data_IF_406930374839
#
_entry.id   IF_406930374839
#
_cell.length_a   1.000
_cell.length_b   1.000
_cell.length_c   1.000
_cell.angle_alpha   90.00
_cell.angle_beta   90.00
_cell.angle_gamma   90.00
#
_symmetry.space_group_name_H-M   'P 1'
#
loop_
_entity.id
_entity.type
_entity.pdbx_description
1 polymer ?
#
# COMPACT_ATOMS: atom_id res chain seq x y z
N UNK A 1 0.92 -9.69 4.54
CA UNK A 1 1.62 -10.65 5.02
C UNK A 1 2.73 -11.60 3.56
N UNK A 2 2.42 -10.93 2.90
CA UNK A 2 3.08 -11.26 1.21
C UNK A 2 4.31 -11.15 1.17
N UNK A 3 4.62 -9.92 2.19
CA UNK A 3 6.15 -9.06 1.52
C UNK A 3 7.15 -10.36 1.96
N UNK A 4 6.54 -10.60 3.51
CA UNK A 4 8.08 -11.57 4.13
C UNK A 4 8.09 -12.61 3.42
N UNK A 5 7.00 -13.34 3.14
CA UNK A 5 7.07 -14.68 2.14
C UNK A 5 7.90 -14.42 1.03
N UNK A 6 7.59 -13.35 -0.13
CA UNK A 6 8.03 -12.76 -0.96
C UNK A 6 10.24 -12.79 -0.81
N UNK A 7 10.31 -12.57 0.90
CA UNK A 7 11.68 -12.52 0.98
C UNK A 7 12.05 -13.79 1.09
N UNK A 8 11.20 -14.61 1.90
CA UNK A 8 11.60 -16.06 2.50
C UNK A 8 12.26 -17.22 0.93
N UNK A 9 10.73 -16.56 -0.03
CA UNK A 9 11.09 -17.10 -1.29
C UNK A 9 12.49 -16.57 -1.96
N UNK A 10 12.62 -15.38 -1.84
CA UNK A 10 14.22 -15.05 -2.77
C UNK A 10 15.09 -15.71 -1.76
N UNK A 11 15.17 -15.73 -0.84
CA UNK A 11 16.05 -16.57 -0.20
C UNK A 11 16.64 -17.95 -0.56
N UNK A 12 15.09 -18.79 -0.20
CA UNK A 12 15.11 -20.03 -0.88
C UNK A 12 16.02 -20.57 -2.03
N UNK A 13 15.46 -19.79 -3.04
CA UNK A 13 15.84 -19.74 -4.55
C UNK A 13 17.26 -19.23 -4.69
N UNK A 14 17.87 -18.59 -4.34
CA UNK A 14 19.26 -17.35 -4.73
C UNK A 14 20.58 -18.36 -3.53
N UNK A 15 19.64 -18.45 -2.27
CA UNK A 15 21.05 -18.83 -1.55
C UNK A 15 20.55 -20.34 -0.61
N UNK A 16 21.57 -21.45 -1.79
CA UNK A 16 21.05 -22.62 -1.52
C UNK A 16 21.50 -23.18 -0.36
N UNK A 17 21.83 -22.48 0.97
CA UNK A 17 21.99 -22.97 2.12
C UNK A 17 21.61 -22.08 3.19
N UNK A 18 20.90 -22.91 4.09
CA UNK A 18 20.51 -22.27 5.24
C UNK A 18 19.65 -20.49 5.23
N UNK A 19 18.66 -20.05 5.23
CA UNK A 19 18.39 -18.79 4.81
C UNK A 19 18.71 -18.14 6.09
N UNK A 20 20.11 -17.53 6.48
CA UNK A 20 20.39 -16.28 7.64
C UNK A 20 19.72 -15.32 7.43
N UNK A 21 18.53 -15.17 8.11
CA UNK A 21 18.50 -13.60 8.69
C UNK A 21 19.25 -12.72 8.59
N UNK A 22 20.13 -12.09 8.12
CA UNK A 22 21.43 -11.05 8.44
C UNK A 22 20.95 -10.06 7.44
N UNK A 23 22.01 -9.05 7.92
CA UNK A 23 22.36 -8.06 7.09
C UNK A 23 22.87 -8.19 5.52
N UNK A 24 23.40 -9.30 5.38
CA UNK A 24 23.79 -10.04 3.87
C UNK A 24 22.61 -9.83 3.01
N UNK A 25 21.86 -10.87 3.79
CA UNK A 25 20.75 -11.12 3.34
C UNK A 25 19.98 -10.25 2.71
N UNK A 26 19.42 -9.27 3.36
CA UNK A 26 18.89 -7.55 3.53
C UNK A 26 19.28 -7.40 2.41
N UNK A 27 20.65 -6.96 1.91
CA UNK A 27 21.01 -5.93 1.23
C UNK A 27 21.06 -6.33 0.08
N UNK A 28 21.24 -7.93 0.02
CA UNK A 28 20.95 -8.73 -1.53
C UNK A 28 19.62 -8.43 -2.05
N UNK A 29 18.71 -8.82 -0.96
CA UNK A 29 17.47 -8.54 -1.52
C UNK A 29 17.17 -7.19 -2.10
N UNK A 30 17.49 -6.37 -1.06
CA UNK A 30 17.19 -4.47 -1.88
C UNK A 30 17.59 -4.52 -2.84
N UNK A 31 18.50 -5.01 -3.18
CA UNK A 31 19.92 -4.92 -4.67
C UNK A 31 19.22 -5.51 -5.70
N UNK A 32 18.28 -6.83 -5.20
CA UNK A 32 17.61 -7.04 -6.40
C UNK A 32 16.61 -6.55 -6.91
N UNK A 33 15.66 -6.05 -5.93
CA UNK A 33 14.41 -5.25 -5.90
C UNK A 33 14.73 -4.37 -6.92
N UNK A 34 15.71 -3.57 -6.92
CA UNK A 34 15.97 -2.36 -7.28
C UNK A 34 16.66 -2.87 -9.08
N UNK A 35 17.21 -3.73 -9.34
CA UNK A 35 17.12 -4.40 -10.28
C UNK A 35 16.13 -4.97 -11.27
N UNK A 36 15.64 -5.52 -10.59
CA UNK A 36 13.78 -5.66 -11.43
C UNK A 36 13.15 -4.17 -11.45
N UNK A 37 13.67 -3.21 -11.18
CA UNK A 37 13.10 -2.44 -11.37
C UNK A 37 11.46 -1.97 -10.12
N UNK A 38 11.66 -2.50 -9.14
CA UNK A 38 10.51 -1.86 -8.42
C UNK A 38 10.56 -0.73 -8.04
N UNK A 39 9.19 0.21 -7.95
CA UNK A 39 8.77 1.35 -7.84
C UNK A 39 9.44 1.54 -6.51
N UNK A 40 10.17 3.03 -6.38
CA UNK A 40 10.98 2.57 -4.66
C UNK A 40 9.67 2.87 -3.40
N UNK A 41 8.35 3.64 -3.94
CA UNK A 41 7.38 3.26 -2.77
C UNK A 41 7.27 1.78 -2.61
N UNK A 42 7.18 0.61 -3.59
CA UNK A 42 6.88 -0.20 -3.06
C UNK A 42 8.44 -1.33 -2.89
N UNK A 43 9.54 -1.01 -3.18
CA UNK A 43 10.87 -1.21 -2.24
C UNK A 43 10.32 -0.91 -0.78
N UNK A 44 10.03 0.34 -0.64
CA UNK A 44 10.07 1.51 1.17
C UNK A 44 9.52 0.00 1.86
N UNK A 45 7.89 -0.16 1.22
CA UNK A 45 6.61 -0.79 1.34
C UNK A 45 7.48 -2.25 2.11
N UNK A 46 8.28 -3.01 1.42
CA UNK A 46 8.82 -4.23 1.44
C UNK A 46 9.59 -3.95 2.90
N UNK A 47 10.73 -2.88 2.61
CA UNK A 47 11.47 -2.80 3.61
C UNK A 47 10.68 -2.76 5.27
N UNK A 48 9.29 -2.14 5.32
CA UNK A 48 8.71 -1.22 6.43
C UNK A 48 8.38 -3.01 6.78
N UNK A 49 7.62 -3.46 6.04
CA UNK A 49 6.87 -5.22 6.47
C UNK A 49 8.34 -5.82 7.04
N UNK A 50 9.51 -6.23 6.46
CA UNK A 50 10.84 -6.96 7.14
C UNK A 50 10.74 -6.06 7.85
N UNK A 51 11.14 -4.85 8.40
CA UNK A 51 11.49 -4.56 9.64
C UNK A 51 10.67 -5.10 10.87
N UNK A 52 9.24 -4.71 10.68
CA UNK A 52 8.13 -5.46 11.47
C UNK A 52 8.30 -6.76 11.76
N UNK A 53 8.64 -7.64 10.77
CA UNK A 53 8.89 -8.84 11.10
C UNK A 53 10.36 -9.40 11.73
N UNK A 54 11.21 -8.33 11.48
CA UNK A 54 12.87 -8.77 12.31
C UNK A 54 12.73 -8.09 13.82
N UNK A 55 11.71 -7.03 14.13
CA UNK A 55 11.40 -6.90 15.23
C UNK A 55 11.08 -7.88 16.46
N UNK A 56 9.63 -8.40 15.49
CA UNK A 56 9.03 -9.90 15.95
C UNK A 56 9.81 -10.34 16.11
N UNK A 57 10.88 -11.28 15.60
CA UNK A 57 11.57 -12.22 15.85
C UNK A 57 12.71 -11.93 16.78
N UNK A 58 13.03 -10.58 17.03
CA UNK A 58 13.93 -9.90 18.33
C UNK A 58 12.74 -10.25 19.24
N UNK A 59 11.73 -9.72 19.50
CA UNK A 59 10.95 -9.56 20.40
C UNK A 59 10.34 -11.48 21.20
N UNK A 60 10.52 -12.29 20.24
CA UNK A 60 10.47 -13.30 20.17
C UNK A 60 11.85 -13.87 20.56
N UNK A 61 12.90 -13.54 20.86
CA UNK A 61 14.26 -13.92 21.12
C UNK A 61 15.28 -14.71 20.00
N UNK A 62 14.59 -14.74 18.73
CA UNK A 62 15.18 -15.46 17.67
C UNK A 62 16.19 -14.99 17.36
N UNK A 63 16.23 -13.30 17.52
CA UNK A 63 17.51 -12.70 16.94
C UNK A 63 18.11 -11.76 18.51
N UNK A 64 19.33 -11.77 18.25
CA UNK A 64 20.08 -10.61 19.60
C UNK A 64 19.86 -9.24 18.41
N UNK A 65 19.88 -8.73 17.48
CA UNK A 65 20.17 -7.53 16.81
C UNK A 65 19.04 -7.56 15.74
N UNK A 66 18.62 -5.99 15.49
CA UNK A 66 17.55 -5.46 13.99
C UNK A 66 18.93 -5.49 12.88
N UNK A 67 18.62 -6.38 11.69
CA UNK A 67 19.36 -6.13 10.79
C UNK A 67 19.13 -5.23 9.57
N UNK A 68 17.94 -4.18 10.23
CA UNK A 68 17.13 -3.44 9.40
C UNK A 68 17.20 -2.16 9.62
N UNK A 69 17.60 -1.17 9.61
CA UNK A 69 17.78 0.43 9.75
C UNK A 69 17.17 1.18 9.30
N UNK A 70 15.75 1.79 9.65
CA UNK A 70 15.04 2.18 8.09
C UNK A 70 15.57 3.64 8.22
N UNK A 71 16.25 4.58 8.94
CA UNK A 71 17.23 5.57 9.15
C UNK A 71 17.84 5.77 7.74
N UNK A 72 18.48 4.30 7.25
CA UNK A 72 20.01 3.98 6.48
C UNK A 72 19.21 3.55 4.99
N UNK A 73 18.25 2.38 5.33
CA UNK A 73 18.06 1.68 4.37
C UNK A 73 16.67 1.82 3.80
N UNK A 74 15.53 2.85 3.97
CA UNK A 74 14.89 2.91 3.06
C UNK A 74 15.84 4.07 2.20
N UNK A 75 15.30 3.78 1.07
CA UNK A 75 15.21 4.29 -0.68
C UNK A 75 14.94 5.84 -0.38
N UNK A 76 15.70 6.76 -0.55
CA UNK A 76 15.06 8.65 -0.20
C UNK A 76 14.90 9.11 -1.38
N UNK A 77 13.92 9.31 -1.92
CA UNK A 77 12.68 9.56 -2.89
C UNK A 77 13.67 11.30 -2.93
N UNK A 78 14.02 11.46 -4.17
CA UNK A 78 14.42 12.74 -4.52
C UNK A 78 13.13 14.02 -3.73
N UNK A 79 13.28 14.66 -3.43
CA UNK A 79 11.82 15.74 -3.29
C UNK A 79 11.34 16.13 -4.83
N UNK A 80 10.16 15.88 -5.22
CA UNK A 80 9.26 16.41 -6.43
C UNK A 80 9.20 14.84 -7.32
N UNK A 81 9.88 13.59 -6.34
CA UNK A 81 9.40 12.04 -6.77
C UNK A 81 8.22 11.44 -6.52
N UNK A 82 7.60 12.15 -5.42
CA UNK A 82 6.45 11.90 -4.22
C UNK A 82 5.37 11.59 -5.95
N UNK A 83 5.12 10.26 -5.78
CA UNK A 83 3.75 10.04 -6.57
C UNK A 83 2.70 11.43 -6.22
N UNK A 84 2.40 12.43 -7.19
CA UNK A 84 0.83 13.24 -6.35
C UNK A 84 -0.33 11.95 -6.52
N UNK A 85 -0.91 12.31 -5.22
CA UNK A 85 -2.25 11.56 -5.42
C UNK A 85 -2.69 12.39 -6.48
N UNK A 86 -3.31 11.11 -7.64
CA UNK A 86 -4.21 11.90 -8.84
C UNK A 86 -5.61 12.06 -8.38
N UNK A 87 -5.53 13.54 -7.75
CA UNK A 87 -7.21 13.83 -7.72
C UNK A 87 -7.90 14.24 -8.39
N UNK A 88 -9.04 13.65 -8.68
CA UNK A 88 -9.66 14.45 -10.01
C UNK A 88 -9.77 15.91 -9.96
N UNK A 89 -9.81 16.31 -11.41
CA UNK A 89 -9.48 17.64 -11.08
C UNK A 89 -11.42 18.26 -11.45
N UNK A 90 -11.69 19.24 -11.30
CA UNK A 90 -12.90 20.16 -11.19
C UNK A 90 -13.57 19.89 -12.01
N UNK A 91 -13.11 19.53 -13.64
CA UNK A 91 -13.51 18.99 -14.80
C UNK A 91 -13.75 17.46 -14.99
N UNK A 92 -13.15 16.79 -14.35
CA UNK A 92 -13.20 15.51 -14.47
C UNK A 92 -14.38 14.90 -13.18
N UNK A 93 -14.80 15.81 -12.26
CA UNK A 93 -15.56 16.01 -11.21
C UNK A 93 -16.97 15.91 -11.72
N UNK A 94 -17.04 17.10 -12.87
CA UNK A 94 -18.25 17.35 -13.29
C UNK A 94 -19.10 16.11 -14.47
N UNK A 95 -18.08 15.56 -15.18
CA UNK A 95 -17.87 14.25 -16.32
C UNK A 95 -18.68 13.39 -15.71
N UNK A 96 -17.83 12.99 -14.45
CA UNK A 96 -17.99 11.86 -13.71
C UNK A 96 -19.88 11.95 -13.19
N UNK A 97 -20.24 13.35 -12.90
CA UNK A 97 -21.51 13.92 -11.88
C UNK A 97 -22.56 13.40 -13.36
N UNK A 98 -21.98 14.38 -14.43
CA UNK A 98 -22.77 13.69 -15.70
C UNK A 98 -23.00 12.56 -16.15
N UNK A 99 -22.06 11.72 -15.68
CA UNK A 99 -22.25 10.40 -16.13
C UNK A 99 -23.09 9.26 -15.52
N UNK A 100 -22.84 9.49 -13.89
CA UNK A 100 -24.16 9.02 -13.19
C UNK A 100 -25.59 9.47 -12.91
N UNK A 101 -25.81 10.56 -13.42
CA UNK A 101 -27.11 11.05 -13.93
C UNK A 101 -27.90 10.09 -15.03
N UNK A 102 -26.44 9.42 -15.82
CA UNK A 102 -27.92 9.16 -16.82
C UNK A 102 -28.46 7.34 -16.35
N UNK A 103 -29.59 7.54 -16.02
CA UNK A 103 -30.22 6.29 -15.43
C UNK A 103 -30.47 4.64 -16.30
N UNK A 104 -29.92 5.10 -17.94
CA UNK A 104 -29.96 3.87 -18.91
C UNK A 104 -28.84 3.15 -18.74
N UNK A 105 -27.57 3.97 -17.59
CA UNK A 105 -26.48 3.61 -17.82
C UNK A 105 -25.94 2.96 -16.48
N UNK A 106 -26.50 4.18 -15.59
CA UNK A 106 -26.24 3.96 -13.72
C UNK A 106 -27.04 3.44 -12.99
N UNK A 107 -27.02 2.17 -12.39
CA UNK A 107 -28.33 1.94 -11.46
C UNK A 107 -28.10 2.92 -10.71
N UNK A 108 -29.61 3.29 -9.53
CA UNK A 108 -29.65 3.96 -8.49
C UNK A 108 -28.06 3.80 -6.81
N UNK A 109 -28.19 2.48 -6.92
CA UNK A 109 -27.37 1.90 -5.92
C UNK A 109 -25.58 2.39 -6.43
N UNK A 110 -25.17 2.14 -7.47
CA UNK A 110 -24.21 2.82 -8.21
C UNK A 110 -24.16 4.13 -7.99
N UNK A 111 -24.95 4.94 -8.08
CA UNK A 111 -25.09 6.50 -8.08
C UNK A 111 -25.08 6.59 -6.87
N UNK A 112 -25.73 6.45 -5.46
CA UNK A 112 -25.80 6.62 -4.68
C UNK A 112 -23.69 6.32 -3.66
N UNK A 113 -23.53 5.29 -4.29
CA UNK A 113 -22.15 4.76 -4.49
C UNK A 113 -21.06 6.20 -4.48
N UNK A 114 -21.07 6.56 -5.52
CA UNK A 114 -20.66 7.36 -6.65
C UNK A 114 -20.42 8.89 -5.65
N UNK A 115 -21.67 9.03 -5.37
CA UNK A 115 -21.97 10.40 -4.54
C UNK A 115 -21.30 10.21 -2.87
N UNK A 116 -21.41 9.03 -2.25
CA UNK A 116 -21.48 8.98 -0.89
C UNK A 116 -19.66 9.06 -0.77
N UNK A 117 -18.52 8.15 -2.05
CA UNK A 117 -17.15 8.09 -2.10
C UNK A 117 -17.02 9.88 -2.62
N UNK A 118 -17.23 10.78 -3.33
CA UNK A 118 -17.20 11.96 -4.07
C UNK A 118 -17.49 13.36 -3.23
N UNK A 119 -18.84 13.50 -2.23
CA UNK A 119 -18.86 13.98 -1.27
C UNK A 119 -18.46 14.04 0.39
N UNK A 120 -18.81 12.68 0.56
CA UNK A 120 -18.32 12.15 2.17
C UNK A 120 -16.71 11.83 1.92
N UNK A 121 -16.08 11.75 0.78
CA UNK A 121 -14.42 11.54 1.15
C UNK A 121 -14.05 10.08 1.88
N UNK A 122 -14.98 9.06 1.91
CA UNK A 122 -14.52 8.24 3.13
C UNK A 122 -13.95 6.86 1.81
N UNK A 123 -13.45 6.49 2.26
CA UNK A 123 -12.56 5.20 1.59
C UNK A 123 -13.83 4.36 1.31
N UNK A 124 -13.10 3.53 0.08
CA UNK A 124 -14.09 2.34 -0.74
C UNK A 124 -14.56 1.18 0.53
N UNK A 125 -13.39 0.48 1.67
CA UNK A 125 -13.60 -0.07 2.72
C UNK A 125 -14.46 0.39 3.66
N UNK A 126 -14.54 1.45 3.85
CA UNK A 126 -15.50 2.59 5.04
C UNK A 126 -17.06 2.28 3.90
N UNK A 127 -17.24 2.63 2.82
CA UNK A 127 -18.17 2.31 2.53
C UNK A 127 -19.04 1.11 2.79
N UNK A 128 -18.57 -0.09 2.60
CA UNK A 128 -18.68 -1.58 2.40
C UNK A 128 -19.55 -1.57 3.91
N UNK A 129 -18.84 -0.78 5.46
CA UNK A 129 -19.07 -0.93 6.42
C UNK A 129 -19.84 -0.07 7.00
N UNK A 130 -20.88 0.27 6.17
CA UNK A 130 -21.48 1.61 6.71
C UNK A 130 -22.74 0.82 7.24
N UNK A 131 -23.05 1.04 8.62
CA UNK A 131 -24.40 0.94 9.25
C UNK A 131 -25.68 1.50 8.95
N UNK A 132 -26.42 0.85 8.30
CA UNK A 132 -27.64 1.04 7.76
C UNK A 132 -28.70 2.16 8.84
N UNK A 133 -28.06 2.11 10.21
CA UNK A 133 -28.82 3.62 10.80
C UNK A 133 -27.34 4.72 10.26
N UNK A 134 -26.29 4.85 10.17
CA UNK A 134 -26.04 5.92 9.70
C UNK A 134 -26.84 6.42 8.46
N UNK A 135 -27.27 7.89 9.35
CA UNK A 135 -28.18 8.57 8.35
C UNK A 135 -27.40 10.13 8.15
N UNK A 136 -26.99 9.60 6.72
CA UNK A 136 -26.07 11.01 5.71
C UNK A 136 -27.65 11.82 5.91
N UNK A 137 -27.08 13.27 6.27
CA UNK A 137 -27.97 14.58 6.15
C UNK A 137 -27.93 14.40 4.64
N UNK A 138 -28.15 14.21 3.31
CA UNK A 138 -28.26 14.79 2.39
C UNK A 138 -28.76 16.34 2.21
N UNK A 139 -27.75 17.36 2.50
CA UNK A 139 -28.25 18.54 2.52
C UNK A 139 -28.39 18.97 0.88
N UNK A 140 -29.77 19.19 0.73
CA UNK A 140 -30.27 19.93 -0.97
C UNK A 140 -29.93 21.34 0.09
#
# INVERSE_FOLDING_TARGET
MNDVKGFQSYLNEKLNDVPVLSRFSFVRYKEHLMKEDYAVFTINKKINSLKVYNDFLRTKGFLSESFIQLKRDRIKIAAGSEDNVDALSDEQVEQLLFYVENRSKVSTRNKLIVYLLLFGGVRVSELIEIPLRVKFLLIC
#
